data_IF_546431417617
#
_entry.id   IF_546431417617
#
_cell.length_a   1.000
_cell.length_b   1.000
_cell.length_c   1.000
_cell.angle_alpha   90.00
_cell.angle_beta   90.00
_cell.angle_gamma   90.00
#
_symmetry.space_group_name_H-M   'P 1'
#
loop_
_entity.id
_entity.type
_entity.pdbx_description
1 polymer ?
#
# COMPACT_ATOMS: atom_id res chain seq x y z
N UNK A 1 5.77 5.81 11.27
CA UNK A 1 5.98 6.96 10.17
C UNK A 1 4.98 7.85 9.94
N UNK A 2 5.70 9.37 9.34
CA UNK A 2 4.71 10.18 8.56
C UNK A 2 5.04 9.76 6.96
N UNK A 3 3.60 9.92 6.06
CA UNK A 3 3.64 9.94 4.45
C UNK A 3 3.22 11.17 4.26
N UNK A 4 3.70 11.80 3.76
CA UNK A 4 3.39 13.30 3.34
C UNK A 4 3.61 13.73 1.47
N UNK A 5 2.66 13.86 1.10
CA UNK A 5 2.10 13.97 -0.06
C UNK A 5 2.30 15.63 -0.62
N UNK A 6 3.76 16.12 -0.93
CA UNK A 6 4.36 17.51 -0.96
C UNK A 6 3.44 17.96 -2.34
N UNK A 7 2.99 17.63 -3.64
CA UNK A 7 2.19 17.82 -5.00
C UNK A 7 0.59 18.60 -3.46
N UNK A 8 -0.17 17.46 -2.62
CA UNK A 8 -1.28 17.93 -1.91
C UNK A 8 -0.98 18.38 -1.04
N UNK A 9 -0.03 18.72 -0.58
CA UNK A 9 -0.01 19.00 1.47
C UNK A 9 -0.21 17.77 2.54
N UNK A 10 -0.93 16.69 1.45
CA UNK A 10 -1.36 15.79 2.34
C UNK A 10 -0.55 14.86 3.59
N UNK A 11 -0.38 15.09 4.43
CA UNK A 11 0.06 14.35 5.22
C UNK A 11 -0.69 13.14 5.99
N UNK A 12 -0.29 11.47 5.87
CA UNK A 12 -0.87 10.53 6.60
C UNK A 12 -0.23 9.79 7.81
N UNK A 13 -0.87 9.58 9.04
CA UNK A 13 0.37 8.89 9.88
C UNK A 13 -0.03 7.44 9.65
N UNK A 14 1.77 6.67 9.58
CA UNK A 14 1.48 4.73 8.93
C UNK A 14 1.85 4.38 9.92
N UNK A 15 1.22 3.44 10.24
CA UNK A 15 1.33 2.30 11.08
C UNK A 15 1.98 1.37 10.65
N UNK A 16 3.33 1.65 10.78
CA UNK A 16 4.77 0.48 9.80
C UNK A 16 4.79 -0.76 10.41
N UNK A 17 4.75 -1.86 9.76
CA UNK A 17 5.09 -3.07 10.78
C UNK A 17 6.34 -3.50 10.50
N UNK A 18 7.17 -3.90 11.09
CA UNK A 18 8.45 -4.25 10.81
C UNK A 18 8.89 -5.87 10.12
N UNK A 19 7.84 -6.95 10.35
CA UNK A 19 7.66 -7.87 10.61
C UNK A 19 6.67 -8.52 9.15
N UNK A 20 6.46 -7.36 8.28
CA UNK A 20 5.59 -8.18 6.86
C UNK A 20 6.34 -8.51 5.64
N UNK A 21 7.41 -8.29 5.74
CA UNK A 21 8.24 -8.29 4.53
C UNK A 21 9.57 -8.21 5.02
N UNK A 22 10.48 -9.51 4.51
CA UNK A 22 12.01 -9.17 4.74
C UNK A 22 12.57 -8.16 3.65
N UNK A 23 13.32 -6.94 3.74
CA UNK A 23 13.97 -5.97 2.33
C UNK A 23 14.58 -6.73 1.63
N UNK A 24 15.53 -7.58 2.03
CA UNK A 24 16.72 -8.72 1.16
C UNK A 24 15.81 -9.81 0.54
N UNK A 25 14.93 -10.26 0.43
CA UNK A 25 13.94 -11.08 0.40
C UNK A 25 14.28 -10.94 -1.39
N UNK A 26 14.42 -12.03 -2.06
CA UNK A 26 14.78 -12.08 -4.00
C UNK A 26 13.57 -12.50 -3.99
N UNK A 27 12.78 -11.59 -4.84
CA UNK A 27 11.88 -11.86 -5.48
C UNK A 27 11.83 -11.56 -6.94
N UNK A 28 10.95 -11.96 -7.23
CA UNK A 28 10.79 -11.50 -8.71
C UNK A 28 9.55 -10.93 -9.54
N UNK A 29 9.48 -9.79 -10.39
CA UNK A 29 8.52 -9.21 -11.06
C UNK A 29 8.36 -8.60 -12.55
N UNK A 30 7.37 -8.07 -12.97
CA UNK A 30 7.50 -7.60 -14.78
C UNK A 30 7.86 -6.28 -14.51
N UNK A 31 9.03 -6.03 -15.32
CA UNK A 31 9.72 -4.46 -15.69
C UNK A 31 9.41 -4.75 -17.43
N UNK A 32 9.27 -3.92 -18.47
CA UNK A 32 9.24 -3.95 -19.11
C UNK A 32 8.28 -5.50 -20.24
N UNK A 33 7.77 -5.75 -19.72
CA UNK A 33 7.10 -7.16 -20.28
C UNK A 33 8.16 -8.46 -20.05
N UNK A 34 9.09 -7.83 -19.37
CA UNK A 34 10.29 -9.26 -18.79
C UNK A 34 10.66 -9.24 -17.41
N UNK A 35 10.70 -10.98 -16.68
CA UNK A 35 10.67 -11.29 -15.91
C UNK A 35 12.24 -10.60 -15.16
N UNK A 36 12.42 -9.43 -13.97
CA UNK A 36 13.38 -9.89 -13.35
C UNK A 36 13.53 -10.20 -12.13
N UNK A 37 14.61 -9.90 -11.34
CA UNK A 37 14.58 -10.69 -9.99
C UNK A 37 15.41 -9.66 -9.00
N UNK A 38 15.00 -9.61 -7.87
CA UNK A 38 15.66 -8.16 -7.07
C UNK A 38 15.12 -8.48 -5.47
N UNK A 39 15.91 -7.86 -4.56
CA UNK A 39 15.45 -7.65 -3.37
C UNK A 39 14.01 -6.79 -3.48
N UNK A 40 13.47 -7.12 -2.12
CA UNK A 40 12.00 -6.25 -1.77
C UNK A 40 12.69 -4.24 -1.99
N UNK A 41 13.96 -4.70 -1.39
CA UNK A 41 14.15 -2.90 -1.74
C UNK A 41 14.59 -2.46 -3.32
N UNK A 42 14.67 -3.33 -3.85
CA UNK A 42 15.19 -2.76 -5.43
C UNK A 42 13.33 -2.98 -6.06
N UNK A 43 12.71 -3.95 -6.05
CA UNK A 43 11.50 -3.92 -6.21
C UNK A 43 10.63 -2.40 -5.67
N UNK A 44 10.96 -2.12 -4.65
CA UNK A 44 10.37 -1.02 -4.22
C UNK A 44 10.86 0.45 -4.96
N UNK A 45 12.05 1.03 -5.09
CA UNK A 45 12.58 1.76 -5.99
C UNK A 45 11.84 1.48 -7.48
N UNK A 46 11.38 0.47 -8.24
CA UNK A 46 10.89 0.61 -9.41
C UNK A 46 9.18 1.40 -9.17
N UNK A 47 8.29 1.34 -7.78
CA UNK A 47 7.57 2.30 -7.14
C UNK A 47 6.52 0.88 -7.32
N UNK A 48 7.02 -0.01 -6.69
CA UNK A 48 5.84 -1.61 -6.54
C UNK A 48 6.36 -1.51 -4.70
N UNK A 49 4.99 -2.07 -4.33
CA UNK A 49 5.25 -2.13 -3.04
C UNK A 49 5.18 -3.61 -2.20
N UNK A 50 6.65 -4.10 -1.66
CA UNK A 50 7.27 -5.35 -1.40
C UNK A 50 6.44 -6.23 -1.10
N UNK A 51 7.20 -7.73 -1.27
CA UNK A 51 6.46 -8.64 -1.28
C UNK A 51 6.79 -9.34 0.03
N UNK A 52 5.63 -10.20 0.90
CA UNK A 52 5.49 -10.81 2.16
C UNK A 52 6.34 -11.83 2.09
N UNK A 53 6.75 -13.21 2.86
CA UNK A 53 7.04 -14.22 2.93
C UNK A 53 6.31 -15.19 1.67
N UNK A 54 4.86 -15.06 1.81
CA UNK A 54 4.09 -15.76 0.57
C UNK A 54 4.23 -15.25 -0.83
N UNK A 55 4.91 -14.24 -1.02
CA UNK A 55 5.43 -13.41 -2.21
C UNK A 55 3.78 -12.43 -3.05
N UNK A 56 2.87 -12.69 -1.97
CA UNK A 56 1.86 -11.43 -1.99
C UNK A 56 2.22 -10.00 -1.39
N UNK A 57 2.04 -9.15 -2.50
CA UNK A 57 2.10 -7.41 -2.03
C UNK A 57 1.50 -7.33 -0.38
N UNK A 58 2.34 -6.79 -0.13
CA UNK A 58 2.06 -5.67 1.49
C UNK A 58 0.80 -4.28 0.88
N UNK A 59 -0.29 -4.40 1.58
CA UNK A 59 -0.99 -3.52 1.16
C UNK A 59 -1.26 -2.34 2.28
N UNK A 60 -1.66 -1.13 1.84
CA UNK A 60 -2.17 -0.04 2.45
C UNK A 60 -3.54 -0.04 3.47
N UNK A 61 -3.84 -0.02 3.95
CA UNK A 61 -5.42 -0.01 4.85
C UNK A 61 -5.36 1.43 5.38
N UNK A 62 -6.32 2.03 4.62
CA UNK A 62 -7.19 3.40 5.53
C UNK A 62 -7.65 3.20 6.62
N UNK A 63 -7.52 3.72 7.57
CA UNK A 63 -8.17 3.66 8.73
C UNK A 63 -9.23 4.31 8.97
N UNK A 64 -9.49 5.61 8.22
CA UNK A 64 -10.56 6.36 7.87
C UNK A 64 -10.17 6.33 6.68
N UNK A 65 -11.57 6.57 6.19
CA UNK A 65 -11.76 7.01 4.53
C UNK A 65 -11.87 8.30 4.24
N UNK A 66 -10.75 9.01 5.20
CA UNK A 66 -10.86 10.45 4.86
C UNK A 66 -9.18 10.89 3.95
N UNK A 67 -8.98 11.96 3.68
CA UNK A 67 -8.01 12.53 2.91
C UNK A 67 -6.57 11.74 3.59
N UNK A 68 -6.36 12.50 4.90
CA UNK A 68 -5.60 12.72 5.74
C UNK A 68 -5.50 11.44 6.91
N UNK A 69 -6.43 10.67 6.84
CA UNK A 69 -6.78 9.63 7.61
C UNK A 69 -5.59 8.80 7.78
N UNK A 70 -5.48 7.71 8.92
CA UNK A 70 -4.22 7.08 9.35
C UNK A 70 -3.94 6.28 8.17
N UNK A 71 -3.11 5.72 7.80
CA UNK A 71 -2.30 4.09 6.83
C UNK A 71 -1.85 3.23 7.73
N UNK A 72 -2.34 1.83 7.19
CA UNK A 72 -1.34 1.03 8.33
C UNK A 72 -0.85 -0.14 6.97
N UNK A 73 -0.19 -0.82 7.07
CA UNK A 73 0.56 -1.85 6.58
C UNK A 73 0.03 -3.12 7.16
N UNK A 74 -0.73 -4.09 5.88
CA UNK A 74 -1.43 -4.86 6.64
C UNK A 74 -0.72 -6.00 5.10
N UNK A 75 -1.01 -7.32 5.29
CA UNK A 75 -0.78 -8.26 4.20
C UNK A 75 -2.28 -8.82 3.62
N UNK A 76 -2.58 -9.83 2.85
CA UNK A 76 -3.59 -10.46 2.14
C UNK A 76 -5.11 -10.24 3.14
N UNK A 77 -5.21 -9.81 4.33
CA UNK A 77 -5.83 -9.30 5.81
C UNK A 77 -6.51 -8.43 5.26
N UNK A 78 -6.03 -7.27 3.80
CA UNK A 78 -6.96 -6.04 3.79
C UNK A 78 -8.19 -6.98 3.01
N UNK A 79 -7.74 -7.86 1.40
CA UNK A 79 -8.80 -8.26 1.22
C UNK A 79 -9.50 -9.52 1.50
N UNK A 80 -9.02 -10.32 2.58
CA UNK A 80 -9.60 -11.20 3.45
C UNK A 80 -10.91 -10.98 4.12
N UNK A 81 -10.41 -9.86 4.87
CA UNK A 81 -11.41 -9.32 5.83
C UNK A 81 -12.07 -7.77 5.78
N UNK A 82 -11.82 -7.30 3.84
CA UNK A 82 -12.79 -6.11 3.31
C UNK A 82 -13.91 -5.76 4.17
N UNK A 83 -14.88 -6.78 4.24
CA UNK A 83 -16.36 -6.19 4.82
C UNK A 83 -16.06 -5.72 6.14
N UNK A 84 -15.34 -6.34 6.98
CA UNK A 84 -15.34 -6.03 8.63
C UNK A 84 -14.31 -4.84 8.43
N UNK A 85 -13.23 -4.24 7.55
CA UNK A 85 -12.73 -3.15 8.40
C UNK A 85 -12.85 -1.97 7.34
N UNK A 86 -13.96 -1.80 6.56
CA UNK A 86 -14.54 -1.04 5.42
C UNK A 86 -15.73 -0.86 6.26
N UNK A 87 -16.61 0.17 7.12
CA UNK A 87 -17.55 0.71 7.69
C UNK A 87 -18.70 0.89 6.40
N UNK A 88 -17.93 1.83 5.10
CA UNK A 88 -19.02 2.37 4.32
C UNK A 88 -18.91 1.12 3.35
N UNK A 89 -19.91 1.30 2.71
CA UNK A 89 -20.08 0.65 1.66
C UNK A 89 -19.39 1.43 -0.35
N UNK A 90 -18.90 0.13 -0.41
CA UNK A 90 -18.22 0.88 -1.68
C UNK A 90 -19.34 1.67 -2.75
N UNK A 91 -20.43 1.72 -2.60
CA UNK A 91 -21.18 2.74 -3.04
C UNK A 91 -21.30 4.18 -2.70
N UNK A 92 -20.87 4.53 -1.47
CA UNK A 92 -20.59 5.33 -0.84
C UNK A 92 -19.42 5.69 -1.15
N UNK A 93 -18.98 6.31 -2.18
CA UNK A 93 -17.71 6.77 -2.82
C UNK A 93 -16.98 7.14 -1.84
N UNK A 94 -15.42 7.08 -1.74
CA UNK A 94 -14.68 7.84 -0.85
C UNK A 94 -14.65 8.76 -0.89
N UNK A 95 -14.94 9.63 0.44
CA UNK A 95 -14.38 10.99 0.54
C UNK A 95 -12.77 11.11 0.26
N UNK A 96 -12.39 10.94 -0.27
CA UNK A 96 -10.90 10.73 -1.37
C UNK A 96 -11.57 11.33 -2.20
N UNK A 97 -11.46 12.75 -3.05
CA UNK A 97 -11.31 13.28 -3.80
C UNK A 97 -9.98 13.07 -4.78
N UNK A 98 -10.41 11.38 -5.58
CA UNK A 98 -9.35 10.80 -6.59
C UNK A 98 -8.91 11.57 -7.53
N UNK A 99 -9.81 12.32 -8.25
CA UNK A 99 -9.67 13.43 -9.14
C UNK A 99 -8.82 14.26 -9.10
N UNK A 100 -8.36 14.76 -7.98
CA UNK A 100 -7.51 15.12 -7.44
C UNK A 100 -5.98 14.74 -8.00
N UNK A 101 -5.69 13.06 -7.79
CA UNK A 101 -4.71 12.74 -7.79
C UNK A 101 -4.62 12.32 -9.63
N UNK A 102 -5.10 11.96 -10.03
CA UNK A 102 -5.58 11.32 -11.15
C UNK A 102 -4.42 12.25 -12.14
N UNK A 103 -3.56 11.87 -12.86
CA UNK A 103 -2.15 12.60 -13.50
C UNK A 103 -2.89 12.35 -14.81
#
# INVERSE_FOLDING_TARGET
MKFTDSKFGQTNKVYQRDDLFDPYQVVSWRKNGKKVWGTNIERMKTGRAPLDADNIPVELHHMLQTPDGPLAEVTAFHNKHHSAIHINPNTMGSAIDRDAFAL
#
